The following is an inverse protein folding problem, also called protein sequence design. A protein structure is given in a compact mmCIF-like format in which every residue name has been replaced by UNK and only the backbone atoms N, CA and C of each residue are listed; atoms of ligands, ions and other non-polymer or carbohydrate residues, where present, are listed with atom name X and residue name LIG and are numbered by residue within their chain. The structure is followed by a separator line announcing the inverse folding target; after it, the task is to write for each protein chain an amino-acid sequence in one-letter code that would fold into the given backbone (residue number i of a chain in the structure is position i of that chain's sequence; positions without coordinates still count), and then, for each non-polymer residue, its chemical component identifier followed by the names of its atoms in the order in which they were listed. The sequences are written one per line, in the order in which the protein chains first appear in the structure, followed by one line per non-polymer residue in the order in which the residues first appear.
data_IF_485872013041
#
_entry.id   IF_485872013041
#
_cell.length_a   1.000
_cell.length_b   1.000
_cell.length_c   1.000
_cell.angle_alpha   90.00
_cell.angle_beta   90.00
_cell.angle_gamma   90.00
#
_symmetry.space_group_name_H-M   'P 1'
#
loop_
_entity.id
_entity.type
_entity.pdbx_description
1 polymer ?
#
# COMPACT_ATOMS: atom_id res chain seq x y z
N UNK A 1 -9.83 8.54 -5.38
CA UNK A 1 -10.46 7.02 -4.38
C UNK A 1 -11.57 7.06 -4.53
N UNK A 2 -12.63 7.29 -5.42
CA UNK A 2 -13.86 6.99 -5.88
C UNK A 2 -14.33 5.48 -6.19
N UNK A 3 -13.32 5.74 -7.45
CA UNK A 3 -13.08 3.93 -7.74
C UNK A 3 -12.40 3.09 -6.75
N UNK A 4 -11.62 3.16 -5.96
CA UNK A 4 -11.64 2.63 -4.19
C UNK A 4 -12.57 2.43 -4.11
N UNK A 5 -13.67 3.34 -3.74
CA UNK A 5 -14.54 3.13 -2.52
C UNK A 5 -15.78 2.21 -3.29
N UNK A 6 -15.64 2.16 -4.60
CA UNK A 6 -16.79 1.68 -5.05
C UNK A 6 -16.65 -0.15 -5.15
N UNK A 7 -15.22 -0.05 -5.07
CA UNK A 7 -14.77 -2.04 -4.34
C UNK A 7 -15.87 -2.13 -3.61
N UNK A 8 -16.39 -1.43 -2.89
CA UNK A 8 -16.39 -1.70 -1.48
C UNK A 8 -15.94 -2.91 -0.42
N UNK A 9 -14.75 -2.35 -0.34
CA UNK A 9 -14.05 -3.25 0.46
C UNK A 9 -14.06 -3.58 1.74
N UNK A 10 -14.24 -4.27 2.70
CA UNK A 10 -14.87 -4.58 3.98
C UNK A 10 -13.66 -3.63 4.84
N UNK A 11 -14.45 -3.80 5.81
CA UNK A 11 -13.30 -3.09 7.05
C UNK A 11 -11.97 -3.57 7.16
N UNK A 12 -11.05 -3.25 7.52
CA UNK A 12 -9.52 -3.96 8.03
C UNK A 12 -8.99 -4.84 6.75
N UNK A 13 -9.57 -5.05 5.32
CA UNK A 13 -9.24 -5.49 4.81
C UNK A 13 -8.78 -5.06 3.54
N UNK A 14 -7.12 -5.73 2.81
CA UNK A 14 -6.47 -5.40 1.69
C UNK A 14 -7.15 -6.24 0.34
N UNK A 15 -7.27 -5.65 -0.75
CA UNK A 15 -6.91 -6.46 -1.81
C UNK A 15 -5.94 -5.68 -3.17
N UNK A 16 -6.02 -6.66 -3.93
CA UNK A 16 -5.37 -6.41 -5.44
C UNK A 16 -6.10 -6.04 -5.88
N UNK A 17 -6.49 -5.08 -7.03
CA UNK A 17 -7.30 -4.65 -7.74
C UNK A 17 -6.60 -4.09 -9.22
N UNK A 18 -6.99 -4.76 -10.46
CA UNK A 18 -6.76 -4.67 -11.71
C UNK A 18 -7.11 -2.95 -12.11
N UNK A 19 -6.21 -2.38 -12.60
CA UNK A 19 -6.85 -1.18 -12.98
C UNK A 19 -7.16 -0.98 -14.11
N UNK A 20 -7.91 0.32 -14.60
CA UNK A 20 -8.63 0.00 -15.95
C UNK A 20 -7.35 0.37 -16.59
N UNK A 21 -8.11 -0.11 -18.14
CA UNK A 21 -6.71 -0.26 -19.10
C UNK A 21 -6.18 0.79 -19.07
N UNK A 22 -6.67 2.05 -19.74
CA UNK A 22 -5.81 3.28 -19.97
C UNK A 22 -4.76 3.89 -18.45
N UNK A 23 -5.07 3.05 -17.63
CA UNK A 23 -4.18 3.30 -16.12
C UNK A 23 -3.38 2.16 -15.71
N UNK A 24 -3.36 1.09 -16.66
CA UNK A 24 -2.47 -0.20 -16.35
C UNK A 24 -0.96 -0.51 -16.23
N UNK A 25 -0.59 1.00 -17.40
CA UNK A 25 0.93 1.46 -17.39
C UNK A 25 1.40 2.13 -16.28
N UNK A 26 0.36 2.87 -15.41
CA UNK A 26 1.01 3.30 -13.97
C UNK A 26 1.51 2.77 -13.23
N UNK A 27 1.69 1.27 -13.18
CA UNK A 27 2.30 0.54 -12.21
C UNK A 27 2.77 -0.84 -12.60
N UNK A 28 3.59 -1.50 -12.30
CA UNK A 28 4.49 -2.42 -13.33
C UNK A 28 3.58 -3.95 -13.69
N UNK A 29 2.48 -3.85 -12.46
CA UNK A 29 1.50 -5.50 -13.23
C UNK A 29 -0.04 -4.75 -13.44
N UNK A 30 0.39 -3.33 -13.89
CA UNK A 30 -1.39 -3.20 -14.03
C UNK A 30 -2.12 -2.83 -12.95
N UNK A 31 -1.81 -3.49 -11.94
CA UNK A 31 -2.91 -3.54 -10.63
C UNK A 31 -2.48 -2.59 -9.01
N UNK A 32 -3.34 -2.52 -8.73
CA UNK A 32 -3.24 -1.33 -7.18
C UNK A 32 -3.34 -2.35 -6.54
N UNK A 33 -2.30 -2.20 -5.12
CA UNK A 33 -3.22 -2.85 -3.84
C UNK A 33 -3.86 -1.48 -2.93
N UNK A 34 -5.09 -2.16 -2.17
CA UNK A 34 -6.03 -1.15 -1.77
C UNK A 34 -5.98 -1.79 -0.19
N UNK A 35 -6.54 -0.75 -0.14
CA UNK A 35 -6.62 -1.15 1.74
C UNK A 35 -7.45 -0.12 2.92
N UNK A 36 -8.57 -0.48 2.96
CA UNK A 36 -9.88 0.03 3.91
C UNK A 36 -9.15 -0.59 5.85
N UNK A 37 -8.58 0.65 6.22
CA UNK A 37 -8.33 0.71 7.28
C UNK A 37 -8.97 0.03 8.62
N UNK A 38 -8.81 -0.36 9.70
CA UNK A 38 -9.55 -0.14 10.96
C UNK A 38 -9.99 1.46 11.17
N UNK A 39 -9.58 2.23 11.24
CA UNK A 39 -10.09 3.79 11.14
C UNK A 39 -10.79 4.19 9.90
N UNK A 40 -11.47 2.75 9.10
CA UNK A 40 -12.30 3.74 7.94
C UNK A 40 -11.50 4.28 6.85
N UNK A 41 -9.95 4.31 6.90
CA UNK A 41 -9.45 5.01 5.77
C UNK A 41 -9.31 4.30 4.64
N UNK A 42 -9.05 4.82 3.21
CA UNK A 42 -8.93 3.99 2.58
C UNK A 42 -7.45 4.67 1.76
N UNK A 43 -6.09 3.27 1.32
CA UNK A 43 -4.88 3.93 1.37
C UNK A 43 -4.82 3.11 0.21
N UNK A 44 -3.96 3.21 -0.74
CA UNK A 44 -3.68 2.41 -2.18
C UNK A 44 -1.78 2.49 -1.95
N UNK A 45 -1.60 1.76 -2.52
CA UNK A 45 -0.05 1.58 -3.06
C UNK A 45 -0.19 0.68 -4.28
N UNK A 46 0.60 1.68 -5.09
CA UNK A 46 0.90 1.75 -5.97
C UNK A 46 2.07 1.29 -6.66
N UNK A 47 2.69 0.03 -7.11
CA UNK A 47 4.11 -0.45 -7.22
C UNK A 47 4.99 0.18 -8.74
N UNK A 48 5.41 0.16 -8.94
CA UNK A 48 5.92 1.72 -9.80
C UNK A 48 7.22 0.73 -10.44
N UNK A 49 7.97 -0.24 -9.75
CA UNK A 49 9.00 -1.11 -10.06
C UNK A 49 9.34 -2.22 -9.38
N UNK A 50 9.59 -3.49 -9.74
CA UNK A 50 9.59 -4.45 -8.83
C UNK A 50 11.06 -5.27 -9.33
N UNK A 51 12.02 -4.45 -8.87
CA UNK A 51 13.51 -5.12 -9.81
C UNK A 51 13.71 -6.75 -9.48
N UNK A 52 13.87 -6.96 -8.19
CA UNK A 52 14.10 -8.58 -7.88
C UNK A 52 13.00 -9.30 -6.65
N UNK A 53 12.87 -10.27 -6.79
CA UNK A 53 11.52 -11.20 -6.17
C UNK A 53 10.16 -9.83 -5.73
N UNK A 54 9.83 -9.40 -4.31
CA UNK A 54 9.16 -8.93 -4.42
C UNK A 54 9.13 -7.52 -3.80
N UNK A 55 10.42 -7.36 -3.86
CA UNK A 55 10.89 -6.09 -3.65
C UNK A 55 10.46 -4.84 -4.69
N UNK A 56 10.15 -3.62 -4.03
CA UNK A 56 9.48 -2.61 -5.37
C UNK A 56 9.83 -1.11 -4.37
N UNK A 57 9.78 -0.41 -5.63
CA UNK A 57 9.23 0.91 -5.11
C UNK A 57 7.92 1.28 -5.97
N UNK A 58 7.27 2.37 -4.93
CA UNK A 58 5.88 2.93 -4.89
C UNK A 58 5.62 4.15 -4.91
N UNK A 59 4.38 4.35 -4.80
CA UNK A 59 3.55 5.40 -4.65
C UNK A 59 2.67 4.91 -3.45
N UNK A 60 2.89 5.27 -2.32
CA UNK A 60 1.73 5.03 -0.95
C UNK A 60 0.67 6.47 -1.54
N UNK A 61 -0.61 6.33 -0.65
CA UNK A 61 -1.50 7.00 -1.05
C UNK A 61 -2.67 6.79 0.06
N UNK A 62 -2.75 7.67 0.80
CA UNK A 62 -4.69 7.82 1.83
C UNK A 62 -5.24 8.60 1.73
N UNK A 63 -6.23 8.30 1.79
CA UNK A 63 -7.88 9.76 1.55
C UNK A 63 -7.91 10.29 2.94
N UNK A 64 -7.08 9.97 4.37
CA UNK A 64 -7.02 10.82 4.99
C UNK A 64 -5.47 11.23 5.34
N UNK A 65 -5.18 11.93 6.02
CA UNK A 65 -3.88 12.21 7.03
C UNK A 65 -3.11 10.96 7.06
N UNK A 66 -2.48 10.28 7.33
CA UNK A 66 -1.32 9.51 8.38
C UNK A 66 -1.11 10.17 9.88
N UNK A 67 -0.89 9.32 10.71
CA UNK A 67 -1.01 9.84 12.24
C UNK A 67 0.17 9.42 12.35
N UNK A 68 1.16 10.13 13.87
CA UNK A 68 2.58 9.19 13.76
C UNK A 68 2.43 8.32 14.35
N UNK A 69 1.53 7.71 15.25
CA UNK A 69 1.29 5.93 15.11
C UNK A 69 0.77 5.38 14.16
N UNK A 70 1.07 5.93 12.66
CA UNK A 70 0.87 5.25 11.71
C UNK A 70 2.43 4.94 10.98
N UNK A 71 3.17 5.35 12.12
CA UNK A 71 5.03 5.53 11.52
C UNK A 71 5.26 4.09 12.69
N UNK A 72 6.17 3.25 12.17
CA UNK A 72 6.91 2.05 13.26
C UNK A 72 8.36 2.89 13.60
N UNK A 73 9.22 3.03 14.33
CA UNK A 73 10.62 3.65 14.87
C UNK A 73 11.17 1.94 14.01
N UNK A 74 10.95 1.23 12.89
CA UNK A 74 12.28 0.52 12.99
C UNK A 74 13.97 1.08 12.98
N UNK A 75 14.19 0.92 13.97
CA UNK A 75 15.71 1.26 14.43
C UNK A 75 17.31 0.81 13.26
N UNK A 76 16.43 0.12 12.61
CA UNK A 76 17.73 -0.60 11.46
C UNK A 76 18.09 0.59 10.14
N UNK A 77 17.09 1.60 9.69
CA UNK A 77 17.16 2.51 8.94
C UNK A 77 16.82 3.79 9.37
N UNK A 78 17.57 4.77 9.83
CA UNK A 78 16.97 6.51 9.83
C UNK A 78 15.97 6.95 9.34
N UNK A 79 15.27 6.15 8.57
CA UNK A 79 13.93 6.38 7.74
C UNK A 79 12.37 5.87 8.31
N UNK A 80 11.35 7.29 8.30
CA UNK A 80 10.33 6.43 8.53
C UNK A 80 9.78 5.38 7.96
N UNK A 81 9.06 4.59 8.39
CA UNK A 81 8.49 3.42 8.31
C UNK A 81 7.42 3.47 7.84
N UNK A 82 5.95 3.21 7.19
CA UNK A 82 4.87 3.36 7.08
C UNK A 82 4.30 1.99 7.62
N UNK A 83 3.70 1.54 8.80
CA UNK A 83 3.39 0.13 8.94
C UNK A 83 1.82 0.30 9.73
N UNK A 84 0.64 0.38 8.68
CA UNK A 84 -0.77 0.78 9.45
C UNK A 84 -0.66 -0.79 9.67
N UNK A 85 -1.97 -0.49 11.45
CA UNK A 85 -2.25 -1.84 11.66
C UNK A 85 -3.96 -2.30 10.88
N UNK A 86 -3.18 -3.76 11.14
CA UNK A 86 -4.96 -4.36 10.64
C UNK A 86 -4.96 -5.85 10.90
N UNK A 87 -6.01 -6.45 10.49
CA UNK A 87 -6.33 -8.02 10.25
C UNK A 87 -6.41 -8.33 8.79
N UNK A 88 -4.95 -8.18 8.74
CA UNK A 88 -5.12 -8.75 6.83
C UNK A 88 -4.93 -9.64 6.93
N UNK A 89 -6.22 -10.14 5.83
CA UNK A 89 -6.37 -11.18 4.74
C UNK A 89 -6.63 -10.75 3.66
N UNK A 90 -4.89 -10.09 2.89
CA UNK A 90 -4.85 -9.67 1.89
C UNK A 90 -4.72 -10.70 0.64
N UNK A 91 -5.69 -10.38 -0.30
CA UNK A 91 -6.35 -11.53 -1.61
C UNK A 91 -5.57 -10.74 -2.52
N UNK A 92 -5.24 -11.64 -3.49
CA UNK A 92 -4.34 -11.67 -4.95
C UNK A 92 -5.70 -11.62 -5.67
N UNK A 93 -5.41 -11.12 -6.81
CA UNK A 93 -6.25 -11.18 -8.30
C UNK A 93 -7.38 -12.49 -8.43
N UNK A 94 -6.67 -13.57 -7.84
CA UNK A 94 -7.46 -14.59 -7.53
C UNK A 94 -8.15 -14.85 -6.37
N UNK A 95 -8.27 -14.06 -5.77
CA UNK A 95 -8.60 -14.19 -4.78
C UNK A 95 -8.09 -15.42 -3.70
N UNK A 96 -6.89 -15.65 -3.91
CA UNK A 96 -6.23 -16.33 -3.35
C UNK A 96 -5.66 -15.50 -1.76
N UNK A 97 -4.64 -16.09 -0.50
CA UNK A 97 -4.38 -15.09 0.30
C UNK A 97 -3.19 -15.12 0.06
N UNK A 98 -2.90 -13.70 -0.18
CA UNK A 98 -1.19 -12.84 -0.25
C UNK A 98 -0.78 -12.91 1.35
N UNK A 99 0.28 -13.42 1.32
CA UNK A 99 0.95 -12.94 2.36
C UNK A 99 1.59 -11.88 2.22
N UNK A 100 1.72 -11.08 1.68
CA UNK A 100 2.90 -10.17 1.40
C UNK A 100 2.35 -8.81 2.20
N UNK A 101 3.36 -8.45 3.14
CA UNK A 101 3.27 -7.32 3.55
C UNK A 101 3.40 -5.78 3.32
N UNK A 102 2.12 -5.84 1.91
CA UNK A 102 2.48 -4.88 1.23
C UNK A 102 2.05 -2.96 2.20
N UNK A 103 1.62 -3.43 2.94
CA UNK A 103 1.12 -2.28 4.02
C UNK A 103 1.77 -1.97 5.62
N UNK A 104 2.14 -3.52 5.71
CA UNK A 104 3.41 -3.18 6.87
C UNK A 104 4.37 -3.20 7.41
N UNK A 105 4.92 -2.99 5.84
CA UNK A 105 6.57 -2.49 6.07
C UNK A 105 7.32 -1.19 4.93
N UNK A 106 6.79 -0.22 4.97
CA UNK A 106 7.17 0.73 3.99
C UNK A 106 7.99 2.03 4.34
N UNK A 107 9.01 1.88 3.66
CA UNK A 107 10.17 2.37 4.20
C UNK A 107 10.14 4.07 3.39
N UNK A 108 9.48 4.59 3.50
CA UNK A 108 9.60 6.37 3.36
C UNK A 108 10.75 6.75 2.65
N UNK A 109 10.54 6.73 1.30
CA UNK A 109 11.70 7.33 0.48
C UNK A 109 11.53 9.09 0.62
N UNK A 110 10.61 9.34 0.15
CA UNK A 110 10.05 11.46 0.18
C UNK A 110 9.21 11.39 0.84
N UNK A 111 8.81 12.10 1.64
CA UNK A 111 7.11 12.48 1.71
C UNK A 111 6.78 13.91 1.13
N UNK A 112 5.57 14.21 0.46
CA UNK A 112 5.10 14.90 -0.27
C UNK A 112 4.41 15.79 0.65
N UNK A 113 3.40 15.03 1.46
CA UNK A 113 2.45 15.96 2.46
C UNK A 113 1.89 14.54 3.61
N UNK A 114 1.08 14.76 4.34
CA UNK A 114 0.58 13.59 5.02
C UNK A 114 -0.31 12.61 4.87
N UNK A 115 -0.09 12.49 3.56
CA UNK A 115 -1.20 11.66 3.18
C UNK A 115 -0.48 10.76 1.54
N UNK A 116 0.60 11.01 0.69
CA UNK A 116 1.44 10.86 -0.27
C UNK A 116 2.83 10.88 -0.08
N UNK A 117 3.28 9.32 -0.11
CA UNK A 117 4.52 9.26 0.13
C UNK A 117 5.13 8.66 -1.22
N UNK A 118 6.45 8.94 -1.59
CA UNK A 118 7.05 7.65 -2.18
C UNK A 118 7.75 6.73 -1.23
N UNK A 119 7.51 5.39 -1.46
CA UNK A 119 7.91 4.39 -0.75
C UNK A 119 8.49 3.10 -1.25
N UNK A 120 9.94 2.33 -0.63
CA UNK A 120 10.08 1.56 -0.86
C UNK A 120 9.94 0.30 0.11
N UNK A 121 9.94 -1.47 -0.12
CA UNK A 121 10.33 -2.09 0.37
C UNK A 121 10.73 -3.09 0.11
N UNK A 122 11.68 -3.70 1.03
CA UNK A 122 13.17 -4.72 0.72
C UNK A 122 12.52 -5.66 1.73
N UNK A 123 12.41 -6.85 0.89
CA UNK A 123 12.85 -8.39 1.77
C UNK A 123 13.86 -8.52 2.62
N UNK A 124 13.89 -8.46 3.91
CA UNK A 124 15.20 -9.03 3.96
C UNK A 124 16.04 -10.59 4.72
#
# INVERSE_FOLDING_TARGET
MDWVRTQNLPLNFARELQLPFGLACITQRGTVHTLHTADGRYCILMKTAIPFRENFSGTFYCDRPLSESDFCSYQTYDQPCISIAGQYTCLDIKGEEDYNNDFQELYVVKRHNEQLFEVEYTLD
#
